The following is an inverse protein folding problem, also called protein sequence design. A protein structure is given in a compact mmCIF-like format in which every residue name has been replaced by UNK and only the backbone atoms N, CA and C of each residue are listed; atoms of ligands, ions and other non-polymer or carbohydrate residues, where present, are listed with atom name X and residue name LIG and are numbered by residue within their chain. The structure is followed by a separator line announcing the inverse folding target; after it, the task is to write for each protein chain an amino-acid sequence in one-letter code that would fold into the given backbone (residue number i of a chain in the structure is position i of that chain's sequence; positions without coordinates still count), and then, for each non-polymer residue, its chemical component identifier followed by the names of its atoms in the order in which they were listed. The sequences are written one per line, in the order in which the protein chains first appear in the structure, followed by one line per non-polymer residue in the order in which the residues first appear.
data_IF_795894645323
#
_entry.id   IF_795894645323
#
_cell.length_a   1.000
_cell.length_b   1.000
_cell.length_c   1.000
_cell.angle_alpha   90.00
_cell.angle_beta   90.00
_cell.angle_gamma   90.00
#
_symmetry.space_group_name_H-M   'P 1'
#
loop_
_entity.id
_entity.type
_entity.pdbx_description
1 polymer ?
#
# COMPACT_ATOMS: atom_id res chain seq x y z
N UNK A 1 -13.73 -15.71 -24.70
CA UNK A 1 -13.94 -14.38 -25.33
C UNK A 1 -12.60 -13.84 -25.03
N UNK A 2 -11.55 -12.75 -25.21
CA UNK A 2 -10.34 -11.50 -24.88
C UNK A 2 -10.96 -10.83 -24.28
N UNK A 3 -10.41 -10.68 -22.86
CA UNK A 3 -10.79 -9.66 -22.18
C UNK A 3 -9.98 -8.17 -22.79
N UNK A 4 -11.22 -7.34 -23.72
CA UNK A 4 -11.35 -6.17 -23.70
C UNK A 4 -10.40 -4.89 -22.94
N UNK A 5 -9.07 -4.56 -23.58
CA UNK A 5 -8.18 -3.56 -22.62
C UNK A 5 -9.70 -2.85 -22.40
N UNK A 6 -10.28 -2.32 -21.20
CA UNK A 6 -10.85 -1.24 -20.45
C UNK A 6 -9.83 -0.72 -20.32
N UNK A 7 -9.86 0.82 -20.34
CA UNK A 7 -8.37 1.66 -19.95
C UNK A 7 -7.75 1.43 -18.73
N UNK A 8 -6.67 1.42 -18.73
CA UNK A 8 -5.78 1.15 -17.72
C UNK A 8 -5.85 2.50 -16.75
N UNK A 9 -6.58 2.88 -15.54
CA UNK A 9 -6.89 3.83 -14.85
C UNK A 9 -5.68 3.56 -14.31
N UNK A 10 -5.06 5.07 -14.36
CA UNK A 10 -3.93 5.30 -13.92
C UNK A 10 -3.79 6.20 -12.31
N UNK A 11 -3.93 5.29 -11.51
CA UNK A 11 -3.71 5.76 -9.89
C UNK A 11 -2.89 6.58 -9.56
N UNK A 12 -2.00 6.56 -9.80
CA UNK A 12 -0.72 7.51 -9.96
C UNK A 12 -0.97 8.81 -9.89
N UNK A 13 -1.88 9.17 -11.08
CA UNK A 13 -2.17 10.36 -12.29
C UNK A 13 -3.40 10.88 -10.87
N UNK A 14 -4.39 10.16 -10.18
CA UNK A 14 -5.98 10.68 -9.31
C UNK A 14 -5.14 10.86 -8.03
N UNK A 15 -3.81 9.74 -7.88
CA UNK A 15 -2.76 10.35 -6.23
C UNK A 15 -2.33 11.97 -6.42
N UNK A 16 -1.96 12.22 -7.32
CA UNK A 16 -1.40 13.37 -7.74
C UNK A 16 -1.89 14.39 -7.92
N UNK A 17 -3.74 14.12 -8.88
CA UNK A 17 -4.32 15.47 -9.04
C UNK A 17 -4.94 15.31 -7.94
N UNK A 18 -5.00 14.85 -6.95
CA UNK A 18 -6.08 14.99 -5.34
C UNK A 18 -4.89 16.11 -4.43
N UNK A 19 -3.64 15.95 -4.80
CA UNK A 19 -3.10 17.54 -4.17
C UNK A 19 -3.23 17.54 -2.37
N UNK A 20 -3.62 15.98 -1.81
CA UNK A 20 -3.15 15.59 -0.03
C UNK A 20 -2.06 15.08 -0.09
N UNK A 21 -1.59 14.44 -1.16
CA UNK A 21 -0.37 13.18 -1.20
C UNK A 21 0.77 13.50 -1.86
N UNK A 22 1.68 13.25 -0.87
CA UNK A 22 3.30 13.28 -2.15
C UNK A 22 3.51 11.94 -2.33
N UNK A 23 3.51 11.34 -3.51
CA UNK A 23 3.89 9.88 -3.98
C UNK A 23 5.58 9.85 -3.36
N UNK A 24 5.74 9.23 -2.62
CA UNK A 24 7.47 8.79 -2.55
C UNK A 24 7.63 7.12 -3.26
N UNK A 25 6.59 6.23 -3.12
CA UNK A 25 7.22 4.55 -3.58
C UNK A 25 5.62 3.88 -3.85
N UNK A 26 6.01 2.70 -4.38
CA UNK A 26 4.97 2.12 -4.44
C UNK A 26 5.28 0.63 -4.14
N UNK A 27 4.52 -0.16 -3.02
CA UNK A 27 4.97 -1.26 -2.58
C UNK A 27 4.31 -2.24 -3.24
N UNK A 28 5.30 -3.26 -4.35
CA UNK A 28 4.88 -4.27 -4.48
C UNK A 28 5.04 -5.81 -4.26
N UNK A 29 3.95 -5.79 -2.92
CA UNK A 29 4.32 -6.90 -2.19
C UNK A 29 3.65 -8.13 -2.32
N UNK A 30 2.71 -7.75 -3.55
CA UNK A 30 1.84 -9.06 -4.12
C UNK A 30 1.49 -8.58 -5.87
N UNK A 31 1.98 -8.80 -6.76
CA UNK A 31 1.43 -8.88 -8.20
C UNK A 31 0.08 -8.40 -8.61
N UNK A 32 -0.38 -9.47 -7.68
CA UNK A 32 -2.35 -9.72 -7.71
C UNK A 32 -2.86 -8.61 -6.70
N UNK A 33 -2.21 -7.58 -6.20
CA UNK A 33 -2.71 -6.36 -5.36
C UNK A 33 -1.81 -5.41 -5.64
N UNK A 34 -1.85 -4.42 -7.13
CA UNK A 34 -0.67 -3.53 -7.08
C UNK A 34 -1.12 -1.88 -6.89
N UNK A 35 -1.44 -2.20 -5.51
CA UNK A 35 -2.52 -0.77 -5.30
C UNK A 35 -1.99 -0.02 -3.76
N UNK A 36 -0.79 -0.21 -3.69
CA UNK A 36 -0.16 0.19 -2.74
C UNK A 36 0.95 1.21 -2.42
N UNK A 37 0.80 2.53 -1.94
CA UNK A 37 1.54 3.60 -2.74
C UNK A 37 2.20 4.31 -1.14
N UNK A 38 3.37 4.46 -1.20
CA UNK A 38 3.85 4.87 0.29
C UNK A 38 3.82 6.32 -0.27
N UNK A 39 3.02 7.43 0.38
CA UNK A 39 2.53 8.50 0.33
C UNK A 39 3.46 9.30 1.40
N UNK A 40 3.70 10.34 1.47
CA UNK A 40 3.49 11.52 2.41
C UNK A 40 2.41 12.45 2.72
N UNK A 41 1.82 12.61 3.34
CA UNK A 41 0.64 13.08 3.83
C UNK A 41 0.48 14.79 3.62
N UNK A 42 0.17 15.61 3.08
CA UNK A 42 0.41 17.12 3.05
C UNK A 42 -0.49 17.75 3.56
N UNK A 43 -1.40 17.16 4.80
CA UNK A 43 -2.49 17.90 4.89
C UNK A 43 -3.76 17.17 6.00
N UNK A 44 -4.40 18.19 6.97
CA UNK A 44 -5.02 17.20 8.11
C UNK A 44 -4.22 16.73 9.11
N UNK A 45 -4.70 15.91 9.73
CA UNK A 45 -4.48 14.79 11.17
C UNK A 45 -3.40 14.19 11.20
N UNK A 46 -3.07 13.91 9.45
CA UNK A 46 -1.33 12.76 9.75
C UNK A 46 -0.44 13.58 8.81
N UNK A 47 -0.60 14.91 8.82
CA UNK A 47 0.21 15.69 8.06
C UNK A 47 1.57 15.62 8.17
N UNK A 48 1.97 15.40 7.22
CA UNK A 48 4.29 15.31 7.95
C UNK A 48 4.26 14.05 7.48
N UNK A 49 3.49 12.77 7.81
CA UNK A 49 3.66 11.50 7.67
C UNK A 49 3.75 10.42 6.59
N UNK A 50 4.61 9.71 6.76
CA UNK A 50 4.76 8.59 5.51
C UNK A 50 4.21 7.32 6.13
N UNK A 51 2.91 7.28 5.02
CA UNK A 51 2.39 6.46 5.20
C UNK A 51 1.96 5.54 3.77
N UNK A 52 1.03 4.48 4.11
CA UNK A 52 0.56 3.59 2.90
C UNK A 52 -0.52 3.82 2.70
N UNK A 53 -0.94 4.68 1.16
CA UNK A 53 -2.41 4.72 0.88
C UNK A 53 -2.79 3.82 -0.03
N UNK A 54 -3.95 2.91 0.44
CA UNK A 54 -4.57 1.48 -0.55
C UNK A 54 -5.51 1.73 -1.18
N UNK A 55 -5.34 2.18 -2.32
CA UNK A 55 -6.28 2.65 -3.30
C UNK A 55 -7.19 1.65 -4.39
N UNK A 56 -8.14 1.29 -4.52
CA UNK A 56 -8.71 0.37 -5.24
C UNK A 56 -9.08 0.70 -6.93
N UNK A 57 -8.72 0.55 -8.27
CA UNK A 57 -9.39 1.08 -9.40
C UNK A 57 -10.71 0.38 -9.81
N UNK A 58 -11.73 -0.74 -8.64
CA UNK A 58 -12.55 -1.02 -9.02
C UNK A 58 -13.13 -0.30 -7.59
N UNK A 59 -14.95 0.72 -8.14
CA UNK A 59 -15.42 1.30 -7.39
C UNK A 59 -16.86 0.18 -7.30
N UNK A 60 -16.62 -0.59 -6.61
CA UNK A 60 -17.78 -1.59 -6.30
C UNK A 60 -18.02 -1.84 -4.72
N UNK A 61 -19.28 -1.95 -4.38
CA UNK A 61 -19.38 -2.15 -3.15
C UNK A 61 -19.10 -2.92 -2.36
N UNK A 62 -18.57 -4.28 -2.79
CA UNK A 62 -17.85 -5.45 -2.10
C UNK A 62 -16.13 -4.87 -2.06
N UNK A 63 -15.65 -3.93 -2.52
CA UNK A 63 -14.37 -3.57 -2.27
C UNK A 63 -14.49 -2.29 -0.86
N UNK A 64 -15.75 -1.69 -1.18
CA UNK A 64 -16.04 -0.74 -0.55
C UNK A 64 -16.34 -1.52 1.32
N UNK A 65 -17.11 -2.22 1.06
CA UNK A 65 -17.39 -3.21 1.92
C UNK A 65 -15.62 -3.63 2.53
N UNK A 66 -15.12 -3.95 1.94
CA UNK A 66 -14.08 -4.89 2.47
C UNK A 66 -12.82 -3.85 2.82
N UNK A 67 -13.09 -2.46 2.26
CA UNK A 67 -12.17 -1.34 3.37
C UNK A 67 -12.66 -1.19 4.47
N UNK A 68 -14.25 -0.95 4.89
CA UNK A 68 -14.74 -0.45 5.62
C UNK A 68 -14.36 -1.51 6.68
N UNK A 69 -14.78 -3.36 6.78
CA UNK A 69 -14.31 -3.92 7.62
C UNK A 69 -12.84 -4.01 7.91
N UNK A 70 -11.70 -3.71 7.18
CA UNK A 70 -10.38 -3.37 7.94
C UNK A 70 -10.72 -2.20 8.58
N UNK A 71 -10.96 -1.25 8.54
CA UNK A 71 -11.10 0.13 9.44
C UNK A 71 -11.69 -0.20 10.35
N UNK A 72 -13.30 -0.79 10.78
CA UNK A 72 -13.97 -1.62 11.78
C UNK A 72 -12.58 -2.24 12.68
N UNK A 73 -11.89 -3.56 12.15
CA UNK A 73 -11.14 -4.52 12.72
C UNK A 73 -9.61 -3.11 13.50
N UNK A 74 -9.31 -2.58 12.30
CA UNK A 74 -8.55 -1.54 12.88
C UNK A 74 -8.63 -0.85 14.34
N UNK A 75 -9.84 0.01 14.46
CA UNK A 75 -10.33 0.37 14.99
C UNK A 75 -10.28 -0.47 16.28
N UNK A 76 -10.72 -1.77 16.59
CA UNK A 76 -11.02 -2.74 17.38
C UNK A 76 -9.65 -2.53 18.13
N UNK A 77 -8.99 -2.93 17.28
CA UNK A 77 -7.24 -3.22 17.50
C UNK A 77 -6.34 -2.38 18.05
N UNK A 78 -6.80 -0.73 18.32
CA UNK A 78 -6.03 0.37 18.40
C UNK A 78 -5.05 0.63 19.40
N UNK A 79 -5.15 -0.63 20.47
CA UNK A 79 -4.26 0.05 21.79
C UNK A 79 -2.87 -1.14 21.17
N UNK A 80 -3.05 -2.14 20.62
CA UNK A 80 -2.55 -3.22 19.96
C UNK A 80 -0.91 -2.51 19.08
N UNK A 81 0.31 -2.40 19.87
CA UNK A 81 1.59 -2.57 18.77
C UNK A 81 2.14 -2.97 18.10
N UNK A 82 1.68 -4.69 18.15
CA UNK A 82 2.08 -5.31 16.97
C UNK A 82 1.41 -4.92 15.68
N UNK A 83 0.02 -4.21 15.65
CA UNK A 83 -0.79 -4.39 14.24
C UNK A 83 -0.54 -2.71 13.76
N UNK A 84 -0.49 -3.03 12.56
CA UNK A 84 -0.47 -2.01 11.78
C UNK A 84 -1.73 -0.73 11.29
N UNK A 85 -2.07 0.24 12.07
CA UNK A 85 -3.49 0.54 11.57
C UNK A 85 -3.76 1.51 10.53
N UNK A 86 -5.36 1.14 10.28
CA UNK A 86 -5.62 1.88 9.10
C UNK A 86 -6.38 2.90 9.71
N UNK A 87 -6.72 3.85 8.87
CA UNK A 87 -7.27 5.21 8.72
C UNK A 87 -8.15 5.52 7.90
N UNK A 88 -9.71 6.01 8.08
CA UNK A 88 -10.30 6.60 7.29
C UNK A 88 -10.03 7.35 5.96
N UNK A 89 -10.11 7.49 4.61
CA UNK A 89 -9.73 8.72 4.22
C UNK A 89 -11.13 8.81 3.17
N UNK A 90 -11.49 10.61 4.03
CA UNK A 90 -12.54 11.16 3.10
C UNK A 90 -11.84 12.12 2.80
N UNK A 91 -12.24 12.80 1.23
CA UNK A 91 -12.92 12.13 0.59
C UNK A 91 -12.15 11.19 -0.10
N UNK A 92 -12.88 9.90 -0.96
CA UNK A 92 -11.82 9.25 -1.73
C UNK A 92 -11.03 9.80 -2.66
N UNK A 93 -9.77 9.01 -2.90
CA UNK A 93 -8.83 9.79 -4.31
C UNK A 93 -9.40 9.46 -5.19
N UNK A 94 -9.40 10.56 -5.83
CA UNK A 94 -10.58 10.16 -7.74
C UNK A 94 -12.00 9.78 -7.41
N UNK A 95 -12.75 9.85 -6.55
CA UNK A 95 -13.75 8.83 -5.69
C UNK A 95 -13.45 7.15 -5.93
N UNK A 96 -12.41 6.98 -5.71
CA UNK A 96 -12.19 5.31 -5.67
C UNK A 96 -11.81 5.05 -4.50
N UNK A 97 -12.29 3.51 -3.92
CA UNK A 97 -12.21 3.38 -2.92
C UNK A 97 -10.55 3.48 -1.87
N UNK A 98 -10.66 4.23 -1.23
CA UNK A 98 -9.11 4.21 -0.47
C UNK A 98 -8.93 4.29 0.89
N UNK A 99 -8.34 4.04 1.36
CA UNK A 99 -7.70 4.19 2.95
C UNK A 99 -5.92 4.17 3.46
N UNK A 100 -5.98 5.12 4.53
CA UNK A 100 -4.78 5.08 4.91
C UNK A 100 -4.23 3.89 5.51
N UNK A 101 -2.41 3.17 5.35
CA UNK A 101 -2.38 2.88 6.84
C UNK A 101 -1.05 3.00 7.18
N UNK A 102 -0.49 2.77 8.23
CA UNK A 102 0.80 2.70 8.92
C UNK A 102 1.65 2.17 8.19
N UNK A 103 3.24 2.88 7.63
CA UNK A 103 3.95 2.12 7.63
C UNK A 103 4.97 1.36 7.71
N UNK A 104 5.06 -0.10 7.59
CA UNK A 104 5.78 -0.68 8.30
C UNK A 104 6.88 -0.91 7.07
N UNK A 105 8.16 -1.37 8.30
CA UNK A 105 9.65 -1.50 7.79
C UNK A 105 9.53 -2.33 6.88
N UNK A 106 9.32 -3.54 6.76
CA UNK A 106 9.26 -4.17 6.11
C UNK A 106 8.63 -5.30 5.95
N UNK A 107 8.17 -6.08 4.68
CA UNK A 107 7.23 -7.07 4.94
C UNK A 107 8.37 -8.50 5.33
N UNK A 108 7.73 -9.53 6.15
CA UNK A 108 8.47 -10.74 6.37
C UNK A 108 9.02 -11.42 5.51
N UNK A 109 8.27 -11.29 4.59
CA UNK A 109 8.62 -11.70 2.78
C UNK A 109 9.86 -11.46 2.29
N UNK A 110 9.94 -10.25 2.04
CA UNK A 110 10.99 -8.90 1.81
C UNK A 110 12.22 -9.48 2.56
N UNK A 111 12.43 -9.84 3.86
CA UNK A 111 13.54 -9.62 4.71
C UNK A 111 13.74 -11.13 4.35
N UNK A 112 13.18 -12.49 4.38
CA UNK A 112 13.95 -13.90 4.03
C UNK A 112 13.96 -13.48 2.34
N UNK A 113 13.46 -12.92 1.60
CA UNK A 113 14.00 -13.10 0.27
C UNK A 113 15.57 -12.23 0.15
N UNK A 114 15.45 -11.37 1.11
CA UNK A 114 16.96 -10.70 0.98
C UNK A 114 17.92 -11.38 1.32
N UNK A 115 17.64 -11.84 2.79
CA UNK A 115 18.54 -12.71 3.40
C UNK A 115 19.29 -13.60 2.63
N UNK A 116 18.25 -14.58 2.06
CA UNK A 116 18.78 -15.65 0.73
C UNK A 116 19.65 -15.33 -0.10
N UNK A 117 19.40 -13.96 -0.50
CA UNK A 117 20.34 -13.14 -1.91
C UNK A 117 21.80 -13.21 -0.92
N UNK A 118 22.16 -12.74 0.05
CA UNK A 118 22.80 -12.31 0.94
C UNK A 118 23.86 -13.71 0.81
N UNK A 119 22.72 -14.54 1.37
CA UNK A 119 23.58 -16.18 1.48
C UNK A 119 24.24 -16.81 0.63
N UNK A 120 23.67 -16.54 -0.95
CA UNK A 120 24.22 -17.07 -2.14
C UNK A 120 24.93 -16.10 -2.55
N UNK A 121 25.06 -14.70 -2.79
CA UNK A 121 26.28 -14.32 -3.19
C UNK A 121 27.44 -14.44 -2.30
N UNK A 122 27.00 -14.29 -0.70
CA UNK A 122 28.68 -15.11 0.25
C UNK A 122 28.80 -16.30 -0.59
N UNK A 123 28.15 -17.31 -0.78
CA UNK A 123 28.58 -18.70 -1.08
C UNK A 123 29.35 -18.66 -2.32
N UNK A 124 28.95 -18.05 -3.46
CA UNK A 124 29.51 -17.65 -4.60
C UNK A 124 30.66 -17.21 -4.70
N UNK A 125 31.00 -16.40 -3.70
CA UNK A 125 32.32 -15.70 -3.43
C UNK A 125 33.35 -16.37 -2.94
N UNK A 126 33.02 -17.64 -1.83
CA UNK A 126 33.30 -18.74 -1.90
C UNK A 126 34.22 -19.57 -2.48
N UNK A 127 33.43 -20.03 -4.07
CA UNK A 127 33.28 -20.78 -4.74
C UNK A 127 34.93 -20.07 -6.22
N UNK A 128 34.95 -19.45 -5.94
CA UNK A 128 35.82 -18.20 -6.45
C UNK A 128 37.42 -18.10 -6.22
N UNK A 129 37.65 -18.71 -5.00
CA UNK A 129 38.78 -18.51 -4.32
C UNK A 129 39.48 -20.03 -4.45
#
# INVERSE_FOLDING_TARGET
MPIQNLGRVNLREEIAKDGRFNLVDILRVDPTRPNLYVVEVGSGPLEGRRMVLRISPVKSDSVRNEFEQMLKVSSELQENPFILHAYPLEPSVGGYPSLLMELGDYSLEQYILSDQRNLNESMGALHHV
#
